data_IF_806885072542
#
_entry.id   IF_806885072542
#
_cell.length_a   1.000
_cell.length_b   1.000
_cell.length_c   1.000
_cell.angle_alpha   90.00
_cell.angle_beta   90.00
_cell.angle_gamma   90.00
#
_symmetry.space_group_name_H-M   'P 1'
#
loop_
_entity.id
_entity.type
_entity.pdbx_description
1 polymer ?
#
# COMPACT_ATOMS: atom_id res chain seq x y z
N UNK A 1 -5.46 4.05 -27.72
CA UNK A 1 -5.74 2.77 -27.65
C UNK A 1 -4.44 2.06 -27.98
N UNK A 2 -4.01 1.27 -27.07
CA UNK A 2 -2.97 0.15 -27.01
C UNK A 2 -3.42 -0.90 -28.31
N UNK A 3 -2.53 -0.85 -29.21
CA UNK A 3 -2.59 -2.07 -29.95
C UNK A 3 -1.59 -2.53 -30.44
N UNK A 4 -0.57 -3.41 -30.06
CA UNK A 4 0.74 -3.87 -29.86
C UNK A 4 0.75 -5.23 -30.37
N UNK A 5 1.88 -5.66 -30.91
CA UNK A 5 2.05 -7.16 -31.25
C UNK A 5 2.60 -8.02 -30.17
N UNK A 6 2.53 -9.06 -30.14
CA UNK A 6 2.55 -10.23 -29.08
C UNK A 6 4.42 -10.29 -28.43
N UNK A 7 4.82 -10.16 -29.61
CA UNK A 7 6.27 -10.32 -29.45
C UNK A 7 6.72 -9.00 -29.07
N UNK A 8 6.42 -8.48 -29.25
CA UNK A 8 6.69 -6.80 -28.74
C UNK A 8 6.58 -6.71 -26.53
N UNK A 9 5.48 -7.39 -26.89
CA UNK A 9 5.09 -7.74 -25.26
C UNK A 9 5.99 -8.67 -24.42
N UNK A 10 6.46 -9.63 -25.22
CA UNK A 10 7.15 -10.33 -24.93
C UNK A 10 8.60 -10.04 -24.36
N UNK A 11 8.96 -9.19 -25.46
CA UNK A 11 10.23 -8.90 -25.64
C UNK A 11 10.76 -8.01 -24.20
N UNK A 12 9.60 -7.08 -24.04
CA UNK A 12 9.78 -6.36 -22.82
C UNK A 12 9.58 -6.46 -21.75
N UNK A 13 8.77 -7.68 -21.33
CA UNK A 13 8.27 -8.59 -20.22
C UNK A 13 9.39 -9.29 -19.46
N UNK A 14 10.09 -9.89 -20.53
CA UNK A 14 10.89 -11.54 -20.65
C UNK A 14 10.03 -12.39 -20.45
N UNK A 15 10.40 -13.49 -20.72
CA UNK A 15 9.96 -14.71 -20.51
C UNK A 15 10.37 -15.24 -22.22
N UNK A 16 9.54 -17.32 -22.21
CA UNK A 16 9.52 -17.56 -23.56
C UNK A 16 8.07 -17.06 -24.14
N UNK A 17 7.94 -16.55 -25.48
CA UNK A 17 7.23 -16.49 -25.95
C UNK A 17 6.91 -17.77 -27.08
N UNK A 18 5.76 -18.60 -26.58
CA UNK A 18 5.22 -20.07 -27.76
C UNK A 18 4.02 -18.95 -28.89
N UNK A 19 4.60 -19.87 -29.59
CA UNK A 19 3.10 -19.38 -30.55
C UNK A 19 3.71 -18.08 -31.65
N UNK A 20 1.95 -17.60 -32.41
CA UNK A 20 1.91 -16.51 -33.25
C UNK A 20 2.63 -15.34 -32.81
N UNK A 21 3.30 -14.92 -32.72
CA UNK A 21 4.14 -13.29 -32.17
C UNK A 21 3.69 -11.86 -32.71
N UNK A 22 2.83 -12.20 -33.99
CA UNK A 22 2.16 -11.26 -34.92
C UNK A 22 0.83 -10.86 -34.49
N UNK A 23 0.26 -11.69 -33.56
CA UNK A 23 -0.91 -11.39 -32.58
C UNK A 23 -1.22 -10.19 -32.22
N UNK A 24 -2.25 -9.29 -32.64
CA UNK A 24 -2.41 -8.27 -31.89
C UNK A 24 -3.35 -7.78 -30.73
N UNK A 25 -2.72 -7.44 -29.88
CA UNK A 25 -3.37 -7.39 -28.23
C UNK A 25 -3.51 -5.96 -28.00
N UNK A 26 -4.85 -5.79 -27.91
CA UNK A 26 -5.56 -4.59 -27.64
C UNK A 26 -6.03 -3.85 -26.36
N UNK A 27 -5.95 -5.26 -25.27
CA UNK A 27 -7.00 -4.83 -23.94
C UNK A 27 -5.94 -5.77 -23.21
N UNK A 28 -5.93 -5.84 -21.56
CA UNK A 28 -5.66 -6.94 -20.68
C UNK A 28 -6.91 -7.24 -20.01
N UNK A 29 -7.13 -8.57 -19.48
CA UNK A 29 -8.22 -8.77 -18.87
C UNK A 29 -8.29 -10.17 -18.34
N UNK A 30 -9.44 -10.36 -17.62
CA UNK A 30 -9.12 -11.50 -16.77
C UNK A 30 -9.58 -13.25 -18.09
N UNK A 31 -8.74 -14.21 -17.27
CA UNK A 31 -9.11 -15.39 -18.06
C UNK A 31 -10.68 -15.88 -18.54
N UNK A 32 -11.87 -15.75 -18.13
CA UNK A 32 -13.02 -15.51 -18.23
C UNK A 32 -13.74 -14.81 -19.30
N UNK A 33 -13.15 -13.70 -19.50
CA UNK A 33 -14.41 -13.07 -20.11
C UNK A 33 -12.81 -12.61 -21.63
N UNK A 34 -12.00 -12.78 -21.49
CA UNK A 34 -11.21 -12.57 -22.73
C UNK A 34 -11.31 -12.83 -23.87
N UNK A 35 -11.25 -12.44 -24.83
CA UNK A 35 -11.01 -12.63 -26.46
C UNK A 35 -9.67 -12.21 -27.13
N UNK A 36 -9.78 -12.89 -28.11
CA UNK A 36 -8.56 -13.39 -28.79
C UNK A 36 -7.68 -11.66 -29.51
N UNK A 37 -8.30 -10.65 -28.61
CA UNK A 37 -7.11 -9.54 -29.10
C UNK A 37 -7.10 -9.22 -27.34
N UNK A 38 -7.36 -10.06 -26.51
CA UNK A 38 -6.73 -10.23 -24.85
C UNK A 38 -5.28 -10.78 -24.68
N UNK A 39 -4.70 -10.06 -23.45
CA UNK A 39 -3.64 -10.97 -22.81
C UNK A 39 -4.09 -10.97 -21.40
N UNK A 40 -3.90 -12.71 -21.25
CA UNK A 40 -4.33 -12.87 -19.44
C UNK A 40 -3.22 -13.06 -18.38
N UNK A 41 -3.14 -13.44 -17.46
CA UNK A 41 -2.29 -14.26 -16.88
C UNK A 41 -2.92 -15.29 -15.85
N UNK A 42 -2.33 -16.54 -15.35
CA UNK A 42 -2.31 -17.50 -14.47
C UNK A 42 -1.10 -17.38 -13.60
N UNK A 43 -1.09 -17.31 -12.36
CA UNK A 43 -0.75 -17.48 -11.49
C UNK A 43 -0.94 -18.51 -10.23
N UNK A 44 -2.22 -18.53 -10.19
CA UNK A 44 -2.93 -18.95 -9.14
C UNK A 44 -3.33 -20.47 -9.85
N UNK A 45 -3.31 -21.80 -9.09
CA UNK A 45 -3.58 -23.07 -10.26
C UNK A 45 -4.56 -23.03 -9.61
N UNK A 46 -5.38 -22.21 -8.61
CA UNK A 46 -6.94 -22.61 -8.56
C UNK A 46 -7.75 -22.33 -10.06
N UNK A 47 -6.97 -21.21 -10.35
CA UNK A 47 -7.57 -21.01 -11.76
C UNK A 47 -7.47 -21.40 -12.82
N UNK A 48 -6.30 -23.11 -12.98
CA UNK A 48 -6.01 -23.62 -14.10
C UNK A 48 -7.26 -24.18 -14.74
N UNK A 49 -8.30 -24.65 -13.98
CA UNK A 49 -9.42 -24.97 -15.11
C UNK A 49 -10.17 -24.03 -16.17
N UNK A 50 -9.88 -22.33 -15.41
CA UNK A 50 -10.24 -21.52 -16.88
C UNK A 50 -9.17 -21.25 -17.74
N UNK A 51 -8.09 -21.80 -18.02
CA UNK A 51 -6.92 -21.57 -18.74
C UNK A 51 -7.06 -22.58 -20.02
N UNK A 52 -8.13 -23.64 -20.33
CA UNK A 52 -8.55 -24.52 -21.18
C UNK A 52 -9.80 -24.13 -21.87
N UNK A 53 -10.78 -23.27 -21.23
CA UNK A 53 -11.57 -22.32 -22.14
C UNK A 53 -11.39 -21.03 -22.24
N UNK A 54 -10.81 -20.61 -22.01
CA UNK A 54 -10.35 -18.66 -22.23
C UNK A 54 -10.38 -18.56 -23.44
N UNK A 55 -10.64 -17.41 -24.05
CA UNK A 55 -10.81 -17.22 -25.62
C UNK A 55 -9.03 -16.14 -25.57
N UNK A 56 -8.23 -15.75 -24.33
CA UNK A 56 -7.52 -14.96 -24.78
C UNK A 56 -6.43 -15.13 -25.77
N UNK A 57 -6.32 -14.12 -26.39
CA UNK A 57 -4.85 -13.93 -27.92
C UNK A 57 -3.66 -14.63 -26.77
N UNK A 58 -3.35 -14.16 -25.85
CA UNK A 58 -2.22 -15.07 -24.96
C UNK A 58 -2.50 -15.16 -23.89
N UNK A 59 -1.48 -15.96 -22.81
CA UNK A 59 -1.77 -15.83 -21.69
C UNK A 59 -0.34 -16.40 -20.52
N UNK A 60 -0.57 -15.33 -19.77
CA UNK A 60 0.82 -15.22 -19.11
C UNK A 60 1.09 -16.45 -18.20
N UNK A 61 1.95 -17.59 -18.04
CA UNK A 61 1.89 -18.87 -16.99
C UNK A 61 3.21 -18.97 -16.51
N UNK A 62 3.11 -20.01 -15.19
CA UNK A 62 4.18 -20.08 -14.96
C UNK A 62 4.82 -21.71 -15.96
N UNK A 63 6.34 -22.31 -15.64
CA UNK A 63 6.98 -23.37 -15.57
C UNK A 63 5.77 -24.62 -15.75
N UNK A 64 4.91 -24.70 -14.82
CA UNK A 64 4.01 -26.07 -14.61
C UNK A 64 2.78 -25.69 -15.53
N UNK A 65 2.58 -24.86 -16.08
CA UNK A 65 1.67 -24.45 -17.23
C UNK A 65 1.53 -24.15 -18.07
N UNK A 66 2.70 -24.52 -18.46
CA UNK A 66 3.14 -24.30 -19.94
C UNK A 66 2.71 -25.35 -21.29
N UNK A 67 2.56 -26.56 -20.54
CA UNK A 67 1.95 -27.67 -21.69
C UNK A 67 0.50 -27.41 -21.87
N UNK A 68 0.31 -27.46 -21.09
CA UNK A 68 -1.52 -26.61 -20.78
C UNK A 68 -1.97 -25.41 -21.70
N UNK A 69 -1.40 -24.29 -21.30
CA UNK A 69 -1.05 -23.57 -22.10
C UNK A 69 -0.83 -23.19 -23.28
N UNK A 70 0.16 -24.18 -24.07
CA UNK A 70 0.71 -24.05 -24.89
C UNK A 70 -0.93 -25.13 -25.99
N UNK A 71 -0.95 -26.05 -25.12
CA UNK A 71 -1.96 -26.70 -26.17
C UNK A 71 -3.67 -25.89 -26.44
N UNK A 72 -3.47 -25.15 -25.44
CA UNK A 72 -4.56 -23.81 -26.13
C UNK A 72 -4.34 -22.83 -26.60
N UNK A 73 -3.54 -22.50 -27.22
CA UNK A 73 -2.61 -21.23 -28.18
C UNK A 73 -1.21 -20.72 -27.53
N UNK A 74 -1.20 -19.73 -28.11
CA UNK A 74 -0.08 -18.76 -27.48
C UNK A 74 0.09 -18.47 -25.78
N UNK A 75 1.25 -18.12 -25.66
CA UNK A 75 1.25 -18.05 -24.40
C UNK A 75 2.78 -17.44 -23.66
N UNK A 76 3.49 -16.76 -22.97
CA UNK A 76 4.49 -16.02 -22.72
C UNK A 76 4.54 -16.71 -21.29
N UNK A 77 5.51 -18.04 -20.95
CA UNK A 77 5.94 -18.56 -20.00
C UNK A 77 7.24 -17.68 -19.29
N UNK A 78 7.13 -17.84 -17.67
CA UNK A 78 8.07 -17.30 -17.16
C UNK A 78 8.09 -17.98 -15.51
N UNK A 79 9.48 -17.41 -15.20
CA UNK A 79 9.19 -17.78 -13.71
C UNK A 79 8.46 -17.55 -12.40
N UNK A 80 8.03 -16.27 -12.80
CA UNK A 80 6.88 -15.34 -12.20
C UNK A 80 6.45 -14.95 -12.82
N UNK A 81 5.04 -15.24 -13.25
CA UNK A 81 3.72 -14.88 -13.80
C UNK A 81 3.15 -13.91 -13.25
N UNK A 82 3.48 -13.28 -11.54
CA UNK A 82 2.50 -12.63 -10.94
C UNK A 82 3.73 -11.20 -11.15
N UNK A 83 4.72 -11.42 -11.24
CA UNK A 83 5.53 -9.79 -11.27
C UNK A 83 5.93 -9.79 -12.98
N UNK A 84 5.60 -10.75 -13.78
CA UNK A 84 5.21 -10.28 -15.31
C UNK A 84 4.11 -9.45 -15.57
N UNK A 85 3.34 -10.06 -15.03
CA UNK A 85 1.45 -9.23 -14.81
C UNK A 85 1.68 -7.93 -14.48
N UNK A 86 2.57 -7.40 -13.50
CA UNK A 86 2.53 -6.44 -12.55
C UNK A 86 3.45 -5.41 -13.44
N UNK A 87 4.48 -5.83 -14.28
CA UNK A 87 5.04 -5.49 -15.34
C UNK A 87 4.72 -4.74 -16.20
N UNK A 88 3.75 -5.49 -17.02
CA UNK A 88 2.46 -5.74 -18.21
C UNK A 88 1.42 -4.60 -17.58
N UNK A 89 1.23 -4.38 -17.01
CA UNK A 89 0.27 -3.42 -15.93
C UNK A 89 0.68 -2.29 -16.08
N UNK A 90 1.81 -1.91 -15.34
CA UNK A 90 2.66 -0.67 -15.18
C UNK A 90 2.94 -0.26 -16.58
N UNK A 91 3.45 -1.14 -17.77
CA UNK A 91 3.73 -0.61 -18.79
C UNK A 91 2.89 -0.59 -19.67
N UNK A 92 1.32 -0.93 -19.77
CA UNK A 92 -0.20 -0.79 -20.43
C UNK A 92 -0.61 0.85 -20.05
N UNK A 93 -0.09 0.49 -18.32
CA UNK A 93 -0.81 2.14 -17.96
C UNK A 93 0.43 2.91 -18.39
N UNK A 94 1.50 3.25 -18.75
CA UNK A 94 2.00 4.11 -19.03
C UNK A 94 1.85 4.69 -20.53
N UNK A 95 1.81 3.47 -21.64
CA UNK A 95 1.30 3.54 -23.09
C UNK A 95 -0.49 4.08 -23.24
N UNK A 96 -1.01 4.37 -22.23
CA UNK A 96 -2.46 4.20 -22.19
C UNK A 96 -2.99 5.62 -21.90
N UNK A 97 -1.72 5.99 -21.01
CA UNK A 97 -2.16 7.55 -20.07
C UNK A 97 -2.20 8.27 -21.36
N UNK A 98 -3.32 9.65 -21.23
CA UNK A 98 -2.84 10.69 -22.38
C UNK A 98 -1.87 11.58 -21.63
N UNK A 99 -1.28 12.05 -22.36
CA UNK A 99 0.26 13.10 -21.46
C UNK A 99 -0.50 13.84 -20.89
N UNK A 100 0.40 14.24 -19.71
CA UNK A 100 0.39 14.84 -18.25
C UNK A 100 -0.30 16.47 -19.23
N UNK A 101 -1.16 17.38 -19.04
CA UNK A 101 -1.34 18.44 -18.93
C UNK A 101 0.00 19.03 -18.04
N UNK A 102 0.82 20.03 -18.26
CA UNK A 102 1.71 20.78 -17.83
C UNK A 102 1.16 21.76 -17.13
N UNK A 103 1.94 22.51 -16.25
CA UNK A 103 1.66 23.99 -15.70
C UNK A 103 0.94 24.39 -15.14
N UNK A 104 0.15 25.79 -14.36
CA UNK A 104 -0.39 25.82 -13.21
C UNK A 104 -1.85 25.92 -13.80
N UNK A 105 -3.09 25.11 -12.94
CA UNK A 105 -4.27 25.89 -13.60
C UNK A 105 -4.25 27.14 -12.92
N UNK A 106 -5.03 27.57 -14.02
CA UNK A 106 -5.30 29.45 -13.42
C UNK A 106 -6.24 29.51 -12.29
N UNK A 107 -6.90 28.59 -11.29
CA UNK A 107 -7.73 28.78 -10.57
C UNK A 107 -6.54 28.23 -9.45
N UNK A 108 -5.40 28.03 -9.67
CA UNK A 108 -4.61 27.53 -8.66
C UNK A 108 -4.07 28.60 -7.74
N UNK A 109 -3.52 28.11 -6.31
CA UNK A 109 -2.88 29.60 -5.69
C UNK A 109 -1.80 28.69 -5.72
N UNK A 110 -0.26 29.54 -6.15
CA UNK A 110 0.70 29.06 -5.80
C UNK A 110 1.42 30.34 -5.33
N UNK A 111 2.48 30.34 -4.28
CA UNK A 111 3.29 31.52 -3.94
C UNK A 111 3.91 32.22 -4.69
N UNK A 112 4.14 33.31 -4.87
CA UNK A 112 5.73 33.87 -6.33
C UNK A 112 6.87 33.62 -5.80
N UNK A 113 7.22 33.57 -4.36
CA UNK A 113 8.24 32.68 -4.60
C UNK A 113 8.27 30.93 -4.97
N UNK A 114 7.19 30.43 -5.31
CA UNK A 114 8.02 28.51 -5.88
C UNK A 114 7.99 29.00 -7.10
N UNK A 115 9.29 28.20 -6.93
CA UNK A 115 9.96 27.78 -8.64
C UNK A 115 8.74 26.74 -8.54
N UNK A 116 8.21 26.79 -9.99
CA UNK A 116 7.42 25.54 -10.74
C UNK A 116 8.05 24.70 -11.77
N UNK A 117 8.96 23.52 -11.82
CA UNK A 117 9.48 23.42 -13.01
C UNK A 117 8.29 23.34 -14.05
N UNK A 118 8.55 23.48 -15.60
CA UNK A 118 8.19 23.11 -16.56
C UNK A 118 7.13 21.89 -16.74
N UNK A 119 8.11 21.06 -16.36
CA UNK A 119 7.46 19.95 -16.57
C UNK A 119 6.38 19.51 -15.44
N UNK A 120 5.79 20.51 -14.62
CA UNK A 120 5.35 19.87 -13.55
C UNK A 120 4.16 20.50 -13.93
N UNK A 121 3.00 19.58 -12.72
CA UNK A 121 1.13 19.77 -13.07
C UNK A 121 0.51 20.12 -11.92
N UNK A 122 -0.12 21.36 -11.76
CA UNK A 122 -0.95 22.15 -10.72
C UNK A 122 -2.36 22.29 -11.02
N UNK A 123 -3.08 20.96 -10.59
CA UNK A 123 -4.25 21.24 -10.67
C UNK A 123 -5.72 22.34 -10.63
N UNK A 124 -6.67 22.57 -10.39
CA UNK A 124 -7.99 23.38 -10.24
C UNK A 124 -8.18 23.43 -8.25
N UNK A 125 -8.15 24.10 -8.36
CA UNK A 125 -7.82 25.11 -6.89
C UNK A 125 -6.86 24.37 -5.65
N UNK A 126 -5.76 24.07 -6.33
CA UNK A 126 -4.75 23.27 -5.48
C UNK A 126 -3.81 24.67 -5.04
N UNK A 127 -3.48 24.68 -3.74
CA UNK A 127 -2.81 25.79 -3.03
C UNK A 127 -1.32 25.13 -2.73
N UNK A 128 -0.57 26.27 -2.73
CA UNK A 128 0.95 25.70 -2.68
C UNK A 128 1.44 27.29 -1.99
N UNK A 129 2.17 26.55 -0.81
CA UNK A 129 2.46 28.24 -0.18
C UNK A 129 4.27 28.41 -0.10
N UNK A 130 4.29 29.54 0.44
CA UNK A 130 5.77 30.07 0.59
C UNK A 130 6.95 29.00 0.75
N UNK A 131 8.24 29.05 0.55
CA UNK A 131 9.14 28.32 0.61
C UNK A 131 8.97 26.80 0.36
N UNK A 132 7.85 26.22 -0.68
CA UNK A 132 7.35 24.87 -1.29
C UNK A 132 8.73 24.75 -1.67
N UNK A 133 9.06 23.20 -2.31
CA UNK A 133 10.28 22.88 -2.90
C UNK A 133 9.31 21.62 -4.13
N UNK A 134 9.17 21.72 -5.01
CA UNK A 134 9.01 21.01 -6.44
C UNK A 134 9.94 20.52 -7.22
N UNK A 135 10.52 19.19 -7.20
CA UNK A 135 10.91 18.26 -7.91
C UNK A 135 10.35 18.50 -9.31
N UNK A 136 11.33 17.72 -10.16
CA UNK A 136 10.50 17.76 -11.21
C UNK A 136 9.76 16.82 -11.99
N UNK A 137 8.39 17.13 -12.71
CA UNK A 137 7.52 16.26 -12.83
C UNK A 137 6.51 16.05 -12.10
N UNK A 138 7.03 16.61 -11.27
CA UNK A 138 5.80 16.59 -9.64
C UNK A 138 4.19 17.24 -10.09
N UNK A 139 3.46 16.22 -10.10
CA UNK A 139 1.93 16.09 -10.16
C UNK A 139 1.04 16.69 -8.72
N UNK A 140 0.45 17.87 -8.65
CA UNK A 140 -0.47 18.16 -7.59
C UNK A 140 -2.07 17.96 -8.38
N UNK A 141 -2.81 17.52 -7.49
CA UNK A 141 -4.27 17.14 -8.00
C UNK A 141 -5.06 18.04 -7.63
N UNK A 142 -6.24 18.51 -8.12
CA UNK A 142 -7.57 19.50 -7.86
C UNK A 142 -7.85 19.55 -6.41
N UNK A 143 -7.47 20.69 -6.20
CA UNK A 143 -7.96 20.75 -4.75
C UNK A 143 -6.84 20.29 -3.59
N UNK A 144 -5.52 20.00 -3.81
CA UNK A 144 -4.58 19.75 -3.80
C UNK A 144 -3.72 20.68 -2.31
N UNK A 145 -3.16 20.51 -1.52
CA UNK A 145 -2.71 21.44 -0.38
C UNK A 145 -1.07 20.80 -0.12
N UNK A 146 -0.35 22.30 -0.03
CA UNK A 146 1.08 21.49 -0.22
C UNK A 146 1.26 23.33 1.28
N UNK A 147 1.85 22.73 2.61
CA UNK A 147 1.99 23.64 3.55
C UNK A 147 3.17 24.18 3.05
N UNK A 148 3.75 25.29 3.86
CA UNK A 148 4.78 26.05 3.74
C UNK A 148 5.88 25.03 4.07
N UNK A 149 7.20 25.32 3.57
CA UNK A 149 8.45 24.55 3.45
C UNK A 149 8.48 22.83 3.22
N UNK A 150 7.35 23.27 2.86
CA UNK A 150 7.03 21.56 2.43
C UNK A 150 8.28 20.97 1.23
N UNK A 151 8.77 19.59 1.08
CA UNK A 151 8.99 19.01 -0.34
C UNK A 151 8.89 18.12 -0.76
N UNK A 152 8.15 18.43 -1.98
CA UNK A 152 7.86 17.04 -3.30
C UNK A 152 9.16 16.72 -4.10
N UNK A 153 9.18 15.67 -4.04
CA UNK A 153 10.12 15.20 -5.26
C UNK A 153 9.74 14.83 -6.28
N UNK A 154 11.21 14.76 -6.90
CA UNK A 154 10.96 14.66 -9.04
C UNK A 154 9.82 13.34 -9.00
N UNK A 155 8.77 13.41 -9.51
CA UNK A 155 8.64 12.63 -10.17
C UNK A 155 7.20 11.55 -9.70
N UNK A 156 6.68 12.82 -8.04
CA UNK A 156 6.10 12.26 -7.26
C UNK A 156 4.62 12.74 -7.43
N UNK A 157 3.32 12.23 -7.65
CA UNK A 157 1.78 12.66 -7.82
C UNK A 157 1.48 12.61 -6.90
N UNK A 158 0.56 13.18 -6.01
CA UNK A 158 -0.88 13.79 -5.05
C UNK A 158 -1.78 13.72 -6.31
N UNK A 159 -2.67 12.97 -5.60
CA UNK A 159 -3.95 12.65 -6.40
C UNK A 159 -4.87 13.98 -5.73
N UNK A 160 -6.18 14.33 -6.72
CA UNK A 160 -6.80 15.68 -6.18
C UNK A 160 -7.20 15.45 -4.42
N UNK A 161 -7.23 16.37 -4.00
CA UNK A 161 -7.48 16.38 -2.23
C UNK A 161 -6.04 16.09 -1.03
N UNK A 162 -5.20 15.65 -1.66
CA UNK A 162 -3.90 15.48 -1.14
C UNK A 162 -3.74 16.51 0.26
N UNK A 163 -2.98 16.69 1.29
CA UNK A 163 -2.66 17.42 2.41
C UNK A 163 -1.26 17.46 2.52
N UNK A 164 -0.48 17.85 2.19
CA UNK A 164 0.73 17.55 2.76
C UNK A 164 1.13 19.08 3.45
N UNK A 165 1.71 18.87 4.92
CA UNK A 165 1.45 20.04 6.16
C UNK A 165 2.43 20.68 5.78
N UNK A 166 2.72 22.02 6.58
CA UNK A 166 4.29 22.73 6.69
C UNK A 166 5.37 21.79 7.35
N UNK A 167 6.32 22.17 6.62
CA UNK A 167 7.62 21.80 6.99
C UNK A 167 8.25 20.17 6.46
N UNK A 168 6.72 18.99 5.75
CA UNK A 168 6.79 17.82 5.54
C UNK A 168 7.69 17.74 4.21
N UNK A 169 8.17 16.19 4.07
CA UNK A 169 9.20 15.86 2.95
C UNK A 169 8.28 14.80 2.68
N UNK A 170 8.18 14.84 1.24
CA UNK A 170 7.88 13.12 0.28
C UNK A 170 8.64 13.70 -0.98
N UNK A 171 9.60 12.08 -0.62
CA UNK A 171 10.28 11.83 -1.75
C UNK A 171 9.72 11.36 -2.88
N UNK A 172 11.05 11.18 -4.12
CA UNK A 172 10.99 10.81 -5.37
C UNK A 172 9.62 9.87 -5.84
N UNK A 173 9.29 9.72 -7.15
CA UNK A 173 8.19 9.06 -7.65
C UNK A 173 7.60 8.33 -6.92
N UNK A 174 7.16 9.15 -5.61
CA UNK A 174 6.09 8.61 -4.83
C UNK A 174 4.44 8.90 -5.50
N UNK A 175 3.35 7.77 -5.15
CA UNK A 175 1.81 8.41 -5.50
C UNK A 175 1.23 7.99 -3.91
N UNK A 176 0.51 9.44 -4.02
CA UNK A 176 -0.19 9.22 -2.81
C UNK A 176 -1.62 9.65 -3.23
N UNK A 177 -3.00 8.66 -2.80
CA UNK A 177 -4.23 8.99 -3.63
C UNK A 177 -5.29 9.84 -2.89
N UNK A 178 -6.08 10.44 -3.47
CA UNK A 178 -6.54 11.45 -3.04
C UNK A 178 -7.09 11.54 -1.82
N UNK A 179 -7.48 12.30 -0.80
CA UNK A 179 -8.06 12.65 0.69
C UNK A 179 -6.82 12.29 1.51
N UNK A 180 -5.64 11.67 1.27
CA UNK A 180 -4.73 11.66 2.14
C UNK A 180 -3.97 12.80 2.62
N UNK A 181 -3.64 12.72 4.40
CA UNK A 181 -3.19 13.70 5.05
C UNK A 181 -1.98 13.34 5.09
N UNK A 182 -0.97 14.19 5.21
CA UNK A 182 0.58 13.79 5.67
C UNK A 182 0.61 15.15 6.38
N UNK A 183 1.49 14.85 7.90
CA UNK A 183 1.73 15.59 8.81
C UNK A 183 0.67 16.70 9.54
N UNK A 184 -0.34 15.44 9.48
CA UNK A 184 -1.47 16.30 10.87
C UNK A 184 -0.74 16.09 12.64
N UNK A 185 -1.30 16.85 13.00
CA UNK A 185 -1.14 16.85 14.41
C UNK A 185 -1.09 15.08 15.35
N UNK A 186 -0.42 14.19 15.81
CA UNK A 186 -0.85 13.17 16.13
C UNK A 186 -1.50 13.81 17.69
N UNK A 187 -2.16 12.49 18.06
CA UNK A 187 -3.20 12.55 19.55
C UNK A 187 -2.16 12.87 20.55
N UNK A 188 -1.27 14.26 21.34
CA UNK A 188 -0.53 14.30 21.99
C UNK A 188 -1.57 15.19 23.35
N UNK A 189 -2.14 14.66 24.77
CA UNK A 189 -2.36 15.29 25.46
C UNK A 189 -1.86 14.77 26.65
N UNK A 190 -2.20 15.71 27.43
CA UNK A 190 -1.42 15.46 28.94
C UNK A 190 -3.00 15.78 30.08
N UNK A 191 -3.20 14.88 30.81
CA UNK A 191 -4.26 14.92 31.69
C UNK A 191 -3.64 16.31 32.91
N UNK A 192 -4.31 16.75 33.21
CA UNK A 192 -4.42 18.09 34.35
C UNK A 192 -4.74 17.50 35.58
N UNK A 193 -4.65 18.31 36.89
CA UNK A 193 -5.36 17.76 38.12
C UNK A 193 -6.93 18.58 38.01
N UNK A 194 -7.57 18.96 37.31
CA UNK A 194 -9.13 19.00 36.96
C UNK A 194 -9.61 18.09 36.41
N UNK A 195 -8.99 16.63 35.79
CA UNK A 195 -9.75 15.82 34.47
C UNK A 195 -9.47 16.39 33.06
N UNK A 196 -9.38 17.99 32.59
CA UNK A 196 -8.90 18.75 31.49
C UNK A 196 -7.61 18.46 30.50
N UNK A 197 -7.83 17.81 29.41
CA UNK A 197 -6.71 17.37 28.02
C UNK A 197 -5.91 18.96 28.43
N UNK A 198 -4.76 18.89 28.66
CA UNK A 198 -4.22 19.76 28.10
C UNK A 198 -3.14 19.37 26.52
N UNK A 199 -2.85 20.71 25.39
CA UNK A 199 -2.32 19.90 24.60
C UNK A 199 -1.06 19.97 24.36
N UNK A 200 -0.17 19.03 23.83
CA UNK A 200 1.02 18.66 23.80
C UNK A 200 1.41 18.87 22.35
N UNK A 201 2.05 19.82 21.67
CA UNK A 201 2.27 20.43 20.70
C UNK A 201 2.95 19.58 20.06
N UNK A 202 2.65 19.55 18.48
CA UNK A 202 3.53 18.60 17.42
C UNK A 202 4.45 19.43 16.62
N UNK A 203 5.63 19.83 17.17
CA UNK A 203 6.70 20.31 16.33
C UNK A 203 7.63 19.33 15.53
N UNK A 204 7.43 18.01 15.63
CA UNK A 204 8.26 17.25 14.97
C UNK A 204 7.20 17.20 13.34
N UNK A 205 7.77 16.71 11.94
CA UNK A 205 7.48 16.29 10.68
C UNK A 205 7.22 15.11 10.73
N UNK A 206 6.72 15.10 8.98
CA UNK A 206 6.74 13.41 8.24
C UNK A 206 8.20 13.83 7.38
N UNK A 207 8.89 12.40 6.99
CA UNK A 207 9.55 12.27 6.11
C UNK A 207 9.44 10.98 5.30
N UNK A 208 9.07 11.13 4.02
CA UNK A 208 8.82 10.14 3.42
C UNK A 208 9.57 9.56 2.37
N UNK A 209 9.99 8.74 2.18
CA UNK A 209 11.75 8.59 1.11
C UNK A 209 10.88 8.13 -0.12
N UNK A 210 11.97 7.45 -0.66
CA UNK A 210 11.28 7.28 -2.25
C UNK A 210 10.62 5.64 -3.17
N UNK A 211 10.05 6.24 -4.11
CA UNK A 211 9.17 5.06 -4.62
C UNK A 211 7.75 4.85 -3.57
N UNK A 212 7.34 5.47 -2.84
CA UNK A 212 6.27 5.37 -1.63
C UNK A 212 5.18 5.28 -2.45
N UNK A 213 4.14 4.34 -1.93
CA UNK A 213 2.89 4.56 -2.34
C UNK A 213 1.68 4.48 -1.24
N UNK A 214 0.80 5.34 -1.53
CA UNK A 214 0.06 5.93 -0.06
C UNK A 214 -1.28 5.50 -0.09
N UNK A 215 -2.17 4.89 -0.54
CA UNK A 215 -3.76 4.62 -0.69
C UNK A 215 -4.40 6.07 0.24
N UNK A 216 -5.88 5.55 -0.52
CA UNK A 216 -6.63 6.95 -0.39
C UNK A 216 -7.24 6.95 1.38
N UNK A 217 -7.07 8.41 1.42
CA UNK A 217 -7.89 9.15 3.13
C UNK A 217 -6.47 7.93 3.99
N UNK A 218 -5.42 8.09 3.83
CA UNK A 218 -4.53 7.40 4.83
C UNK A 218 -4.18 8.94 5.78
N UNK A 219 -3.71 8.64 7.05
CA UNK A 219 -3.22 9.63 7.44
C UNK A 219 -1.87 9.16 8.61
N UNK A 220 -0.81 10.23 8.17
CA UNK A 220 0.00 10.26 8.47
C UNK A 220 0.67 11.37 9.74
N UNK A 221 0.85 11.28 10.95
CA UNK A 221 0.63 12.29 12.08
C UNK A 221 1.99 12.65 11.92
N UNK A 222 2.43 13.79 12.43
CA UNK A 222 3.71 14.13 12.65
C UNK A 222 4.17 14.14 13.69
N UNK A 223 5.48 13.81 14.28
CA UNK A 223 6.07 13.64 15.24
C UNK A 223 5.92 14.54 16.45
N UNK A 224 6.09 14.36 17.36
CA UNK A 224 6.05 15.37 18.32
C UNK A 224 7.13 16.00 18.45
N UNK A 225 8.41 15.76 18.77
CA UNK A 225 9.76 16.79 18.93
C UNK A 225 10.85 15.89 17.88
N UNK A 226 10.36 14.72 17.31
CA UNK A 226 11.12 14.11 16.34
C UNK A 226 9.93 13.78 14.82
N UNK A 227 10.32 13.55 14.01
CA UNK A 227 9.99 13.10 12.78
C UNK A 227 9.02 11.56 12.69
N UNK A 228 8.23 11.62 12.29
CA UNK A 228 7.52 10.34 11.75
C UNK A 228 7.84 9.89 10.41
N UNK A 229 8.78 8.86 10.34
CA UNK A 229 9.37 8.42 9.27
C UNK A 229 9.00 7.39 8.23
N UNK A 230 8.71 7.50 7.23
CA UNK A 230 8.62 6.18 6.09
C UNK A 230 9.69 5.94 5.21
N UNK A 231 10.08 4.87 5.38
CA UNK A 231 11.28 4.15 4.66
C UNK A 231 10.92 4.27 2.90
N UNK A 232 11.84 4.10 1.95
CA UNK A 232 11.85 3.66 0.88
C UNK A 232 11.03 2.54 0.12
N UNK A 233 10.06 2.51 -0.79
CA UNK A 233 9.39 1.67 -1.24
C UNK A 233 8.24 1.06 -0.39
N UNK A 234 7.86 1.99 1.00
CA UNK A 234 6.70 1.39 1.56
C UNK A 234 5.74 1.65 0.39
N UNK A 235 4.17 0.42 1.15
CA UNK A 235 3.20 0.27 0.17
C UNK A 235 2.38 0.39 1.53
N UNK A 236 1.40 1.46 1.32
CA UNK A 236 0.60 2.02 2.35
C UNK A 236 -0.89 2.00 1.75
N UNK A 237 -1.89 0.92 1.63
CA UNK A 237 -3.53 0.55 1.68
C UNK A 237 -3.85 1.66 2.01
N UNK A 238 -5.21 2.12 1.64
CA UNK A 238 -6.78 2.81 2.33
C UNK A 238 -6.80 2.54 3.83
N UNK A 239 -7.47 4.02 4.28
CA UNK A 239 -7.68 4.09 5.42
C UNK A 239 -7.10 3.69 6.90
N UNK A 240 -5.56 4.22 6.79
CA UNK A 240 -4.39 3.70 7.18
C UNK A 240 -4.50 4.91 8.11
N UNK A 241 -4.18 4.44 9.66
CA UNK A 241 -3.74 5.60 10.02
C UNK A 241 -2.22 4.91 11.08
N UNK A 242 -1.02 6.11 10.74
CA UNK A 242 -0.05 6.19 11.49
C UNK A 242 0.37 7.63 12.49
N UNK A 243 0.18 6.62 13.78
CA UNK A 243 0.41 7.87 14.59
C UNK A 243 1.87 8.28 14.84
N UNK A 244 2.18 9.51 15.47
CA UNK A 244 3.35 10.44 15.92
C UNK A 244 4.54 9.60 16.12
N UNK A 245 5.49 9.89 15.34
CA UNK A 245 6.95 9.46 15.61
C UNK A 245 7.21 7.66 15.41
N UNK A 246 6.14 7.45 14.39
CA UNK A 246 6.27 5.74 14.32
C UNK A 246 7.52 5.93 12.75
N UNK A 247 8.02 4.64 13.24
CA UNK A 247 9.16 4.56 12.16
C UNK A 247 8.43 3.57 11.51
N UNK A 248 8.17 3.67 10.06
CA UNK A 248 8.49 2.29 9.11
C UNK A 248 10.10 1.66 8.24
N UNK A 249 10.25 0.64 8.24
CA UNK A 249 11.21 0.50 7.14
C UNK A 249 11.13 0.02 5.79
N UNK A 250 12.30 0.10 4.93
CA UNK A 250 11.94 0.29 3.55
C UNK A 250 10.88 -0.94 3.37
N UNK A 251 10.47 -1.01 1.80
CA UNK A 251 10.02 -1.72 1.16
C UNK A 251 9.09 -2.87 2.47
N UNK A 252 8.17 -2.66 3.19
CA UNK A 252 7.61 -2.57 4.19
C UNK A 252 6.20 -2.31 3.38
N UNK A 253 5.16 -3.52 3.18
CA UNK A 253 3.31 -3.29 2.76
C UNK A 253 2.64 -3.36 4.32
N UNK A 254 1.75 -2.48 4.13
CA UNK A 254 0.77 -2.48 5.41
C UNK A 254 -0.91 -2.05 4.64
N UNK A 255 -1.66 -3.38 4.36
CA UNK A 255 -2.94 -3.10 3.76
C UNK A 255 -3.84 -2.80 4.79
N UNK A 256 -5.26 -2.17 4.41
CA UNK A 256 -6.02 -1.38 4.56
C UNK A 256 -6.73 -1.40 6.15
N UNK A 257 -6.99 -0.21 6.24
CA UNK A 257 -8.08 -0.28 7.88
C UNK A 257 -6.60 -0.63 9.17
N UNK A 258 -5.30 -0.62 8.62
CA UNK A 258 -4.23 -0.85 9.76
C UNK A 258 -4.46 0.43 10.75
N UNK A 259 -4.20 0.63 12.39
CA UNK A 259 -3.78 1.71 13.19
C UNK A 259 -2.55 1.61 13.34
N UNK A 260 -1.91 2.20 13.57
CA UNK A 260 -0.48 2.15 14.14
C UNK A 260 -0.25 3.24 15.13
N UNK A 261 -0.26 3.14 16.47
CA UNK A 261 -0.28 3.77 17.86
C UNK A 261 1.48 4.41 17.36
N UNK A 262 1.36 5.77 18.28
CA UNK A 262 2.35 6.62 18.51
C UNK A 262 3.85 6.12 18.56
N UNK A 263 5.31 6.13 18.29
CA UNK A 263 6.44 5.60 18.50
C UNK A 263 6.10 3.88 18.07
N UNK A 264 5.70 3.82 17.66
CA UNK A 264 6.22 2.29 16.93
C UNK A 264 6.98 2.00 16.36
N UNK A 265 7.93 1.30 16.07
CA UNK A 265 9.15 1.00 15.06
C UNK A 265 8.56 -0.40 14.38
N UNK A 266 8.46 -0.54 13.27
CA UNK A 266 7.73 -1.96 12.13
C UNK A 266 9.73 -1.75 10.89
N UNK A 267 9.84 -2.77 11.20
CA UNK A 267 11.50 -3.01 10.36
C UNK A 267 11.20 -2.96 9.05
N UNK A 268 11.52 -3.44 8.28
CA UNK A 268 12.51 -3.24 6.80
C UNK A 268 11.21 -4.85 5.84
N UNK A 269 10.50 -4.88 4.97
CA UNK A 269 10.09 -5.80 4.02
C UNK A 269 9.39 -6.66 5.46
N UNK A 270 8.48 -6.29 5.73
CA UNK A 270 7.29 -6.64 6.77
C UNK A 270 6.33 -6.28 5.96
N UNK A 271 4.60 -7.46 6.12
CA UNK A 271 3.63 -7.19 5.47
C UNK A 271 2.57 -7.44 6.88
N UNK A 272 1.55 -6.31 6.69
CA UNK A 272 0.88 -6.23 7.85
C UNK A 272 -0.68 -6.31 7.07
N UNK A 273 -1.39 -7.31 7.64
CA UNK A 273 -2.49 -7.75 6.94
C UNK A 273 -3.77 -6.70 7.39
N UNK A 274 -4.46 -6.62 6.66
CA UNK A 274 -5.82 -5.71 6.87
C UNK A 274 -6.36 -5.46 8.25
N UNK A 275 -6.46 -4.46 8.98
CA UNK A 275 -7.68 -4.29 10.15
C UNK A 275 -6.52 -4.69 11.34
N UNK A 276 -5.41 -4.58 10.94
CA UNK A 276 -4.62 -4.76 12.38
C UNK A 276 -4.12 -3.77 13.60
N UNK A 277 -4.28 -3.54 14.61
CA UNK A 277 -4.24 -3.24 15.41
C UNK A 277 -2.70 -2.88 16.07
N UNK A 278 -1.68 -2.11 16.13
CA UNK A 278 -0.34 -1.79 16.48
C UNK A 278 -0.73 -1.03 17.57
N UNK A 279 -0.21 -1.31 19.14
CA UNK A 279 -0.25 -0.83 20.23
C UNK A 279 1.63 0.28 20.28
N UNK A 280 1.00 1.01 20.94
CA UNK A 280 2.44 2.30 21.00
C UNK A 280 3.61 1.51 21.41
N UNK A 281 4.91 2.43 21.45
CA UNK A 281 6.29 1.84 21.59
C UNK A 281 6.86 0.36 21.56
N UNK A 282 6.19 -0.20 20.54
CA UNK A 282 6.46 -1.58 20.43
C UNK A 282 7.52 -1.36 19.04
N UNK A 283 8.23 -2.52 18.75
CA UNK A 283 9.43 -2.83 17.72
C UNK A 283 8.82 -4.58 17.26
N UNK A 284 8.78 -4.18 15.96
CA UNK A 284 8.40 -5.41 14.56
C UNK A 284 9.80 -5.16 14.22
N UNK A 285 10.36 -6.59 14.10
CA UNK A 285 11.74 -6.88 13.62
C UNK A 285 11.37 -6.68 12.07
N UNK A 286 12.63 -6.86 11.07
CA UNK A 286 12.20 -7.27 9.65
C UNK A 286 11.45 -8.65 9.01
N UNK A 287 10.75 -8.74 8.54
CA UNK A 287 10.32 -9.84 7.81
C UNK A 287 9.40 -10.36 8.49
N UNK A 288 8.26 -9.68 9.26
CA UNK A 288 7.32 -10.13 10.08
C UNK A 288 6.33 -9.90 8.95
N UNK A 289 5.24 -10.59 9.01
CA UNK A 289 4.25 -11.22 7.87
C UNK A 289 2.99 -11.55 9.34
N UNK A 290 2.10 -10.22 9.52
CA UNK A 290 0.91 -10.35 10.44
C UNK A 290 0.08 -10.57 9.60
N UNK A 291 -0.45 -11.61 10.02
CA UNK A 291 -2.30 -12.32 9.53
C UNK A 291 -3.21 -10.55 9.55
N UNK A 292 -4.09 -10.72 9.18
CA UNK A 292 -5.14 -9.35 9.40
C UNK A 292 -5.83 -9.54 10.63
N UNK A 293 -6.92 -8.42 10.79
CA UNK A 293 -7.43 -8.48 11.82
C UNK A 293 -6.81 -8.51 13.67
N UNK A 294 -5.36 -8.74 13.65
CA UNK A 294 -4.62 -9.02 14.59
C UNK A 294 -4.20 -7.86 15.57
N UNK A 295 -4.48 -8.15 16.65
CA UNK A 295 -4.11 -6.98 17.82
C UNK A 295 -2.44 -7.07 18.21
N UNK A 296 -1.66 -6.11 17.77
CA UNK A 296 -0.12 -6.96 18.49
C UNK A 296 -0.33 -5.43 19.84
N UNK A 297 0.14 -6.31 20.48
CA UNK A 297 0.62 -5.66 22.06
C UNK A 297 1.62 -5.74 22.31
N UNK A 298 2.39 -6.45 21.94
CA UNK A 298 4.23 -6.03 22.46
C UNK A 298 4.71 -6.51 21.91
N UNK A 299 6.30 -5.99 21.49
CA UNK A 299 7.18 -6.10 20.21
C UNK A 299 7.58 -7.55 20.01
N UNK A 300 7.55 -7.67 18.44
CA UNK A 300 7.86 -8.95 17.74
C UNK A 300 9.19 -8.96 17.60
N UNK A 301 10.73 -9.43 17.94
CA UNK A 301 11.95 -9.45 18.35
C UNK A 301 12.65 -10.63 17.07
N UNK A 302 11.58 -11.00 15.88
CA UNK A 302 11.92 -12.34 15.18
C UNK A 302 11.15 -12.25 13.68
N UNK A 303 11.76 -12.16 12.71
CA UNK A 303 11.39 -12.52 11.66
C UNK A 303 10.11 -14.00 11.54
N UNK A 304 8.82 -14.06 10.61
CA UNK A 304 8.30 -15.30 10.75
C UNK A 304 6.41 -14.52 10.80
N UNK A 305 5.64 -15.53 10.77
CA UNK A 305 4.44 -15.52 10.58
C UNK A 305 3.36 -15.53 12.08
N UNK A 306 3.25 -14.23 11.94
CA UNK A 306 1.84 -13.93 13.35
C UNK A 306 0.96 -13.93 13.04
N UNK A 307 -0.26 -14.24 14.12
CA UNK A 307 -1.75 -13.96 13.79
C UNK A 307 -2.24 -14.00 15.25
N UNK A 308 -2.96 -13.86 15.53
CA UNK A 308 -3.82 -13.30 16.68
C UNK A 308 -5.43 -13.18 16.70
N UNK A 309 -6.40 -13.15 15.75
CA UNK A 309 -8.17 -13.37 15.48
C UNK A 309 -8.12 -14.43 16.26
N UNK A 310 -9.38 -14.20 16.91
CA UNK A 310 -10.12 -15.47 17.21
C UNK A 310 -11.04 -15.81 15.92
N UNK A 311 -11.17 -17.69 15.75
CA UNK A 311 -11.61 -18.21 14.52
C UNK A 311 -12.93 -17.49 14.75
N UNK A 312 -13.65 -17.36 13.05
CA UNK A 312 -14.33 -17.10 12.46
C UNK A 312 -15.00 -18.54 12.41
N UNK A 313 -16.65 -18.50 13.01
CA UNK A 313 -17.45 -19.36 13.08
C UNK A 313 -18.87 -18.96 12.92
N UNK A 314 -20.09 -20.14 12.86
CA UNK A 314 -21.27 -19.57 13.23
C UNK A 314 -21.86 -18.61 14.55
N UNK A 315 -22.58 -18.22 14.33
CA UNK A 315 -22.81 -17.29 15.12
C UNK A 315 -23.05 -18.22 16.95
N UNK A 316 -23.70 -19.39 16.96
CA UNK A 316 -24.43 -20.30 17.88
C UNK A 316 -23.01 -20.97 18.81
N UNK A 317 -21.91 -21.16 17.76
CA UNK A 317 -20.90 -21.87 17.35
C UNK A 317 -19.54 -21.01 18.61
N UNK A 318 -19.44 -19.66 18.14
CA UNK A 318 -19.16 -18.82 18.35
C UNK A 318 -19.29 -18.18 19.46
N UNK A 319 -20.84 -17.84 19.84
CA UNK A 319 -21.29 -17.43 21.62
C UNK A 319 -20.70 -18.41 22.76
N UNK A 320 -20.77 -19.76 21.90
CA UNK A 320 -20.09 -20.66 23.20
C UNK A 320 -18.87 -20.64 23.31
N UNK A 321 -17.80 -20.56 22.48
CA UNK A 321 -16.72 -20.36 22.17
C UNK A 321 -16.13 -19.02 23.12
N UNK A 322 -16.72 -17.83 22.96
CA UNK A 322 -16.95 -16.66 23.81
C UNK A 322 -16.89 -17.25 25.23
N UNK A 323 -18.28 -17.80 25.41
CA UNK A 323 -18.32 -18.22 26.81
C UNK A 323 -17.10 -18.63 27.66
N UNK A 324 -16.74 -19.58 26.89
CA UNK A 324 -15.67 -20.53 27.46
C UNK A 324 -14.20 -19.60 27.48
N UNK A 325 -14.15 -18.86 26.62
CA UNK A 325 -13.16 -17.83 26.78
C UNK A 325 -12.84 -17.09 28.48
N UNK A 326 -13.78 -16.49 28.07
CA UNK A 326 -14.46 -15.51 29.80
C UNK A 326 -14.16 -16.67 30.77
N UNK A 327 -14.33 -17.91 30.79
CA UNK A 327 -13.70 -19.10 32.35
C UNK A 327 -12.87 -19.57 32.13
N UNK A 328 -11.75 -19.34 31.34
CA UNK A 328 -10.40 -20.16 30.81
C UNK A 328 -9.86 -20.18 31.91
N UNK A 329 -9.81 -19.18 33.01
CA UNK A 329 -9.36 -19.04 34.20
C UNK A 329 -9.88 -20.11 35.31
N UNK A 330 -11.28 -20.41 35.02
CA UNK A 330 -11.60 -21.05 36.32
C UNK A 330 -11.70 -22.90 35.71
N UNK A 331 -11.59 -22.63 34.62
CA UNK A 331 -11.13 -24.18 33.77
C UNK A 331 -9.61 -24.56 34.20
N UNK A 332 -8.63 -23.74 33.43
CA UNK A 332 -7.52 -23.99 34.28
C UNK A 332 -7.23 -24.61 35.53
N UNK A 333 -7.87 -23.95 36.47
CA UNK A 333 -7.85 -24.01 37.97
C UNK A 333 -8.52 -25.50 38.35
N UNK A 334 -9.45 -25.76 37.63
CA UNK A 334 -10.38 -26.70 37.79
C UNK A 334 -9.46 -28.12 37.64
N UNK A 335 -8.34 -28.12 36.31
CA UNK A 335 -7.54 -29.38 35.75
C UNK A 335 -6.70 -29.20 36.85
N UNK A 336 -6.00 -28.08 37.41
CA UNK A 336 -4.99 -28.15 37.86
C UNK A 336 -5.52 -28.64 39.34
N UNK A 337 -6.58 -28.80 39.52
CA UNK A 337 -6.92 -29.66 41.01
C UNK A 337 -7.27 -31.17 40.70
N UNK A 338 -7.79 -30.95 39.65
CA UNK A 338 -7.96 -32.79 39.10
C UNK A 338 -6.96 -33.49 39.04
N UNK A 339 -5.60 -32.72 38.08
CA UNK A 339 -4.42 -33.12 38.16
C UNK A 339 -3.72 -33.69 39.02
N UNK A 340 -3.73 -32.86 40.73
CA UNK A 340 -3.37 -33.08 41.89
C UNK A 340 -4.02 -34.36 42.53
N UNK A 341 -5.00 -35.05 42.11
CA UNK A 341 -6.03 -35.63 42.84
C UNK A 341 -5.68 -37.07 42.11
N UNK A 342 -4.76 -36.69 41.17
CA UNK A 342 -4.34 -37.99 40.15
C UNK A 342 -2.74 -38.60 40.28
N UNK A 343 -2.51 -37.61 40.97
CA UNK A 343 -0.82 -38.08 41.66
C UNK A 343 -0.94 -38.20 43.40
#
# INVERSE_FOLDING_TARGET
>A
MVDVALREIADRLGGELIGDGAIRIQSIGPLETADGATISFLANPLYARQLATTGAGCVIVGPAMRDAAVARGPAIVTADPYLCFARLTQWWAAASRPPATTGVHPSAVVDPGVAVPADASIGAHAVVETGVQLGAGVSIGAHGFVGRDAVIGTGSRLAPRVTVMTGCRVGERCIVASGTVIGADGFGFAPAPGGQWEKIEQLGSVRIGDDVEIGANTCIDRGALGDTVIGDGVKIDNLVQVGHNVRIGEHTAIAGCVGIAGSTVIGAHCMIGGGVGITGHVTIADRVVVSGATQITRSIGKAGRYGGPFPFDDNASWEKNAATLRNLHALRDRVRALEKKST
#
